data_IF_030697061071
#
_entry.id   IF_030697061071
#
_cell.length_a   1.000
_cell.length_b   1.000
_cell.length_c   1.000
_cell.angle_alpha   90.00
_cell.angle_beta   90.00
_cell.angle_gamma   90.00
#
_symmetry.space_group_name_H-M   'P 1'
#
loop_
_entity.id
_entity.type
_entity.pdbx_description
1 polymer ?
#
# COMPACT_ATOMS: atom_id res chain seq x y z
N UNK A 1 10.11 -19.94 -24.16
CA UNK A 1 9.61 -20.02 -22.74
C UNK A 1 8.74 -18.38 -22.54
N UNK A 2 7.18 -18.66 -22.43
CA UNK A 2 6.17 -17.71 -22.41
C UNK A 2 6.64 -17.69 -20.94
N UNK A 3 6.99 -15.86 -20.70
CA UNK A 3 7.22 -15.17 -19.14
C UNK A 3 5.62 -15.17 -18.72
N UNK A 4 5.08 -16.02 -18.10
CA UNK A 4 3.97 -15.65 -17.37
C UNK A 4 4.22 -14.58 -15.92
N UNK A 5 5.19 -13.73 -16.23
CA UNK A 5 5.43 -12.50 -15.10
C UNK A 5 3.55 -12.61 -14.72
N UNK A 6 3.11 -13.11 -13.79
CA UNK A 6 1.60 -13.12 -13.53
C UNK A 6 1.30 -14.42 -12.00
N UNK A 7 0.75 -13.50 -11.09
CA UNK A 7 -0.24 -14.49 -10.32
C UNK A 7 -0.93 -16.11 -10.87
N UNK A 8 -0.36 -17.07 -10.31
CA UNK A 8 -0.94 -18.18 -11.03
C UNK A 8 -2.44 -18.52 -9.88
N UNK A 9 -3.67 -18.62 -10.48
CA UNK A 9 -4.70 -19.10 -9.48
C UNK A 9 -4.65 -20.12 -9.01
N UNK A 10 -3.72 -21.11 -9.00
CA UNK A 10 -3.16 -22.26 -8.17
C UNK A 10 -2.42 -22.08 -6.43
N UNK A 11 -2.41 -20.82 -6.66
CA UNK A 11 -1.49 -20.68 -5.30
C UNK A 11 -0.23 -20.78 -5.41
N UNK A 12 0.39 -21.58 -5.75
CA UNK A 12 1.85 -21.46 -5.76
C UNK A 12 2.35 -20.36 -6.38
N UNK A 13 3.07 -19.22 -5.85
CA UNK A 13 4.04 -18.05 -5.98
C UNK A 13 5.21 -19.22 -6.84
N UNK A 14 6.14 -18.83 -7.32
CA UNK A 14 7.12 -18.95 -7.30
C UNK A 14 8.18 -18.37 -6.76
N UNK A 15 8.91 -19.22 -5.85
CA UNK A 15 9.98 -19.02 -4.93
C UNK A 15 10.93 -18.50 -5.63
N UNK A 16 11.24 -18.67 -7.05
CA UNK A 16 12.89 -18.01 -7.91
C UNK A 16 11.97 -17.16 -8.59
N UNK A 17 12.66 -15.85 -9.03
CA UNK A 17 11.98 -15.17 -10.26
C UNK A 17 13.40 -13.63 -9.90
N UNK A 18 12.74 -12.58 -10.24
CA UNK A 18 12.95 -11.33 -10.55
C UNK A 18 13.14 -10.56 -8.81
N UNK A 19 13.77 -10.04 -8.60
CA UNK A 19 13.49 -9.30 -7.30
C UNK A 19 12.87 -7.59 -7.42
N UNK A 20 11.85 -7.64 -6.93
CA UNK A 20 11.52 -6.33 -7.36
C UNK A 20 11.79 -5.09 -6.74
N UNK A 21 12.86 -5.13 -6.23
CA UNK A 21 13.66 -4.54 -5.35
C UNK A 21 15.01 -3.68 -6.41
N UNK A 22 15.36 -5.34 -6.83
CA UNK A 22 17.16 -4.57 -7.73
C UNK A 22 17.06 -5.47 -8.47
N UNK A 23 15.88 -6.14 -9.48
CA UNK A 23 15.74 -6.70 -10.71
C UNK A 23 16.84 -8.19 -10.95
N UNK A 24 17.60 -8.10 -9.78
CA UNK A 24 18.22 -9.56 -10.21
C UNK A 24 17.72 -10.89 -9.86
N UNK A 25 17.86 -12.00 -10.81
CA UNK A 25 17.14 -13.08 -10.64
C UNK A 25 17.60 -13.92 -9.08
N UNK A 26 16.51 -14.21 -8.21
CA UNK A 26 17.48 -15.04 -7.53
C UNK A 26 16.21 -16.12 -6.78
N UNK A 27 16.82 -16.69 -5.68
CA UNK A 27 15.52 -17.06 -4.66
C UNK A 27 14.86 -15.91 -3.89
N UNK A 28 13.80 -15.78 -4.14
CA UNK A 28 12.73 -14.72 -3.18
C UNK A 28 12.35 -15.47 -1.76
N UNK A 29 12.14 -14.32 -1.41
CA UNK A 29 11.72 -14.16 0.10
C UNK A 29 10.45 -14.12 0.16
N UNK A 30 9.52 -14.17 1.23
CA UNK A 30 8.03 -13.93 1.55
C UNK A 30 7.82 -13.05 2.21
N UNK A 31 7.66 -11.26 1.43
CA UNK A 31 7.81 -9.88 1.65
C UNK A 31 5.98 -10.23 2.00
N UNK A 32 5.69 -9.71 3.69
CA UNK A 32 4.24 -9.10 3.86
C UNK A 32 3.66 -7.93 3.72
N UNK A 33 2.91 -7.46 2.86
CA UNK A 33 2.34 -6.19 2.82
C UNK A 33 0.68 -6.20 3.54
N UNK A 34 0.78 -5.07 4.31
CA UNK A 34 1.48 -4.69 5.04
C UNK A 34 2.47 -5.59 5.95
N UNK A 35 3.30 -5.62 6.76
CA UNK A 35 4.25 -6.24 7.74
C UNK A 35 3.89 -6.52 8.63
N UNK A 36 4.10 -8.25 8.80
CA UNK A 36 3.40 -9.18 9.93
C UNK A 36 2.94 -8.68 10.78
N UNK A 37 3.85 -7.79 11.47
CA UNK A 37 3.76 -7.43 12.82
C UNK A 37 2.83 -6.31 13.20
N UNK A 38 2.51 -4.85 11.92
CA UNK A 38 1.45 -4.68 12.05
C UNK A 38 0.05 -5.16 11.49
N UNK A 39 -0.38 -5.73 12.31
CA UNK A 39 -1.31 -6.90 12.14
C UNK A 39 -1.61 -7.32 11.27
N UNK A 40 -0.94 -7.67 10.17
CA UNK A 40 -1.11 -8.56 8.60
C UNK A 40 -1.23 -10.09 9.39
N UNK A 41 -1.96 -10.48 10.20
CA UNK A 41 -2.00 -12.20 9.99
C UNK A 41 -3.48 -12.54 10.19
N UNK A 42 -4.32 -12.34 9.19
CA UNK A 42 -5.92 -12.68 9.25
C UNK A 42 -5.80 -13.69 7.38
N UNK A 43 -7.21 -13.98 8.01
CA UNK A 43 -7.33 -15.28 6.47
C UNK A 43 -7.00 -14.03 5.41
N UNK A 44 -6.34 -13.95 4.09
CA UNK A 44 -6.51 -13.82 3.03
C UNK A 44 -6.15 -14.49 1.80
N UNK A 45 -6.75 -14.24 0.64
CA UNK A 45 -7.18 -14.59 -0.91
C UNK A 45 -6.29 -13.74 -1.87
N UNK A 46 -5.29 -14.13 -2.49
CA UNK A 46 -4.87 -13.22 -3.86
C UNK A 46 -6.17 -13.38 -5.10
N UNK A 47 -6.13 -13.05 -5.43
CA UNK A 47 -7.24 -12.04 -7.48
C UNK A 47 -6.13 -12.30 -7.88
N UNK A 48 -6.86 -12.13 -9.01
CA UNK A 48 -6.15 -12.07 -10.33
C UNK A 48 -6.83 -12.17 -11.84
N UNK A 49 -6.29 -12.18 -12.97
CA UNK A 49 -6.63 -12.14 -14.27
C UNK A 49 -5.57 -13.59 -15.13
N UNK A 50 -6.57 -14.38 -15.96
CA UNK A 50 -5.74 -15.22 -16.00
C UNK A 50 -5.67 -14.45 -17.87
N UNK A 51 -4.45 -15.51 -18.50
CA UNK A 51 -3.95 -15.01 -19.72
C UNK A 51 -5.40 -14.98 -20.83
N UNK A 52 -6.49 -15.86 -20.74
CA UNK A 52 -7.64 -15.72 -21.33
C UNK A 52 -8.57 -14.75 -20.56
N UNK A 53 -8.14 -13.77 -20.04
CA UNK A 53 -9.67 -12.76 -19.51
C UNK A 53 -10.35 -13.23 -18.30
N UNK A 54 -9.70 -14.14 -17.43
CA UNK A 54 -10.57 -14.63 -16.96
C UNK A 54 -10.14 -14.32 -15.07
N UNK A 55 -11.23 -14.12 -14.66
CA UNK A 55 -10.82 -13.43 -12.77
C UNK A 55 -11.22 -15.41 -12.58
N UNK A 56 -9.67 -15.05 -12.13
CA UNK A 56 -9.22 -16.00 -10.94
C UNK A 56 -9.38 -15.97 -9.42
N UNK A 57 -9.36 -16.46 -8.56
CA UNK A 57 -9.47 -16.05 -6.72
C UNK A 57 -8.98 -17.42 -6.36
N UNK A 58 -7.69 -17.45 -5.76
CA UNK A 58 -6.82 -18.10 -4.57
C UNK A 58 -7.81 -18.51 -3.37
N UNK A 59 -7.20 -19.64 -2.68
CA UNK A 59 -8.02 -20.44 -1.97
C UNK A 59 -7.26 -19.54 -0.24
N UNK A 60 -8.33 -18.63 0.66
CA UNK A 60 -7.65 -17.99 1.33
C UNK A 60 -6.52 -18.73 2.36
N UNK A 61 -5.70 -18.04 2.88
CA UNK A 61 -4.68 -18.71 4.05
C UNK A 61 -4.66 -17.77 4.77
N UNK A 62 -4.44 -18.57 6.42
CA UNK A 62 -3.50 -17.78 7.22
C UNK A 62 -2.86 -16.96 7.38
N UNK A 63 -2.15 -15.99 8.06
CA UNK A 63 -1.08 -15.37 7.78
C UNK A 63 -0.77 -14.10 6.66
N UNK A 64 -1.81 -13.34 6.48
CA UNK A 64 -2.14 -12.00 5.63
C UNK A 64 -1.66 -12.11 4.83
N UNK A 65 -1.77 -10.82 3.77
CA UNK A 65 -1.44 -10.66 2.40
C UNK A 65 0.10 -10.69 2.40
N UNK A 66 0.43 -12.05 1.73
CA UNK A 66 2.18 -12.06 1.13
C UNK A 66 2.69 -12.10 -0.06
N UNK A 67 3.85 -12.31 -0.62
CA UNK A 67 4.04 -12.83 -1.99
C UNK A 67 5.46 -12.91 -1.61
N UNK A 68 6.00 -13.66 -2.61
CA UNK A 68 7.69 -14.32 -3.21
C UNK A 68 7.64 -13.10 -3.89
N UNK A 69 8.38 -11.97 -3.22
CA UNK A 69 9.23 -11.02 -4.56
C UNK A 69 10.49 -10.83 -4.22
N UNK A 70 11.22 -10.15 -2.80
CA UNK A 70 12.43 -9.59 -3.00
C UNK A 70 13.66 -10.93 -2.60
N UNK A 71 14.99 -10.65 -2.85
CA UNK A 71 15.64 -11.63 -2.82
C UNK A 71 16.82 -11.22 -1.31
N UNK A 72 16.81 -12.28 -1.10
CA UNK A 72 17.36 -11.90 0.63
C UNK A 72 18.62 -10.86 1.10
N UNK A 73 19.15 -10.26 -0.03
CA UNK A 73 20.11 -9.27 0.17
C UNK A 73 19.13 -8.01 0.49
N UNK A 74 18.05 -8.15 -0.95
CA UNK A 74 17.06 -6.48 -0.42
C UNK A 74 15.74 -6.86 0.86
N UNK A 75 15.86 -7.59 1.42
CA UNK A 75 15.16 -8.07 2.48
C UNK A 75 15.81 -7.63 3.63
N UNK A 76 16.66 -8.32 3.76
CA UNK A 76 17.90 -7.93 4.99
C UNK A 76 18.43 -6.18 4.51
N UNK A 77 18.03 -5.45 3.96
CA UNK A 77 18.73 -4.42 3.86
C UNK A 77 17.49 -3.39 4.14
N UNK A 78 15.59 -3.55 3.40
CA UNK A 78 14.84 -3.16 3.70
C UNK A 78 13.99 -3.30 5.14
N UNK A 79 13.96 -4.67 5.72
CA UNK A 79 13.19 -4.97 6.53
C UNK A 79 13.49 -4.38 7.68
N UNK A 80 14.90 -3.95 7.74
CA UNK A 80 14.99 -2.91 9.50
C UNK A 80 14.07 -1.59 9.25
N UNK A 81 13.47 -1.41 8.53
CA UNK A 81 12.50 0.01 8.53
C UNK A 81 11.03 -0.67 8.38
N UNK A 82 10.40 -1.51 8.38
CA UNK A 82 9.69 -2.01 9.35
C UNK A 82 9.56 -2.02 10.71
N UNK A 83 10.62 -1.36 11.40
CA UNK A 83 10.60 -1.19 12.83
C UNK A 83 9.63 0.01 13.30
N UNK A 84 9.88 1.08 12.04
CA UNK A 84 8.95 2.74 12.44
C UNK A 84 7.29 2.37 12.02
N UNK A 85 7.41 1.82 10.35
CA UNK A 85 6.24 1.53 10.21
C UNK A 85 5.23 0.32 11.33
N UNK A 86 5.88 -0.46 11.90
CA UNK A 86 4.85 -1.15 12.88
C UNK A 86 4.62 -0.27 14.20
N UNK A 87 5.54 0.28 14.65
CA UNK A 87 5.50 1.54 15.64
C UNK A 87 4.61 2.37 15.19
N UNK A 88 4.59 3.11 14.09
CA UNK A 88 3.75 3.96 14.09
C UNK A 88 2.27 3.68 13.89
N UNK A 89 2.17 2.01 13.32
CA UNK A 89 0.63 1.56 13.31
C UNK A 89 0.08 0.99 14.69
N UNK A 90 1.04 0.39 15.60
CA UNK A 90 0.86 0.59 16.98
C UNK A 90 0.19 1.59 17.47
N UNK A 91 0.68 3.08 17.51
CA UNK A 91 0.46 4.33 18.17
C UNK A 91 -0.82 4.46 17.31
N UNK A 92 -1.06 4.62 16.39
CA UNK A 92 -2.41 4.94 15.68
C UNK A 92 -3.81 4.29 16.04
N UNK A 93 -3.29 2.58 15.79
CA UNK A 93 -4.12 1.74 16.24
C UNK A 93 -4.54 2.23 17.53
N UNK A 94 -3.36 2.18 18.92
CA UNK A 94 -3.67 2.17 20.13
C UNK A 94 -4.66 4.13 20.41
N UNK A 95 -4.38 4.76 19.45
CA UNK A 95 -5.19 6.00 19.85
C UNK A 95 -6.35 6.06 19.34
N UNK A 96 -6.48 5.11 18.15
CA UNK A 96 -8.24 4.80 17.67
C UNK A 96 -8.77 4.15 18.68
N UNK A 97 -8.30 3.50 19.16
CA UNK A 97 -9.00 2.13 20.10
C UNK A 97 -9.19 3.25 21.53
N UNK A 98 -8.50 4.15 21.71
CA UNK A 98 -8.86 4.35 22.99
C UNK A 98 -9.55 6.13 23.28
N UNK A 99 -9.81 6.32 21.93
CA UNK A 99 -10.13 7.71 21.58
C UNK A 99 -11.72 7.97 22.13
N UNK A 100 -11.92 9.05 22.97
CA UNK A 100 -13.46 8.65 23.37
C UNK A 100 -14.54 9.47 22.23
N UNK A 101 -14.07 9.79 21.07
CA UNK A 101 -14.58 10.40 19.88
C UNK A 101 -14.82 9.19 18.21
N UNK A 102 -14.63 7.85 18.94
CA UNK A 102 -14.77 7.00 18.06
C UNK A 102 -16.19 6.94 17.20
N UNK A 103 -16.51 6.92 15.88
CA UNK A 103 -17.74 7.56 15.14
C UNK A 103 -17.59 8.30 14.58
N UNK A 104 -17.08 9.78 15.45
CA UNK A 104 -17.36 11.15 14.89
C UNK A 104 -16.25 11.73 14.68
N UNK A 105 -14.91 11.54 14.18
CA UNK A 105 -13.49 11.65 13.48
C UNK A 105 -13.65 11.48 12.09
N UNK A 106 -13.52 12.51 11.21
CA UNK A 106 -13.34 12.87 9.43
C UNK A 106 -11.35 12.32 9.25
N UNK A 107 -10.45 13.10 10.71
CA UNK A 107 -9.26 13.35 10.52
C UNK A 107 -8.72 12.57 11.63
N UNK A 108 -7.27 12.68 11.95
CA UNK A 108 -6.70 12.14 12.85
C UNK A 108 -4.99 13.42 12.37
N UNK A 109 -5.76 14.19 13.92
CA UNK A 109 -4.66 15.65 13.35
C UNK A 109 -3.51 15.49 14.65
N UNK A 110 -2.31 15.43 14.59
CA UNK A 110 -1.36 15.67 15.45
C UNK A 110 -0.18 15.64 15.06
N UNK A 111 0.89 15.93 16.56
CA UNK A 111 2.55 15.89 16.23
C UNK A 111 2.86 14.50 17.04
N UNK A 112 3.76 13.79 15.64
CA UNK A 112 4.55 12.92 16.01
C UNK A 112 5.83 13.11 16.63
N UNK A 113 6.51 13.00 17.51
CA UNK A 113 7.79 13.16 17.67
C UNK A 113 9.03 12.46 18.31
N UNK A 114 10.16 12.74 18.13
CA UNK A 114 11.07 11.35 17.71
C UNK A 114 10.70 10.16 16.71
N UNK A 115 10.06 10.51 15.49
CA UNK A 115 10.20 9.38 14.34
C UNK A 115 10.71 9.73 13.30
N UNK A 116 10.68 8.56 12.55
CA UNK A 116 11.73 8.52 11.75
C UNK A 116 10.80 8.68 10.31
N UNK A 117 10.07 9.62 9.78
CA UNK A 117 9.06 9.53 8.51
C UNK A 117 9.80 8.95 7.10
N UNK A 118 11.07 8.82 6.77
CA UNK A 118 12.23 8.55 6.02
C UNK A 118 11.89 6.78 5.88
N UNK A 119 12.04 6.26 7.00
CA UNK A 119 11.99 4.95 6.98
C UNK A 119 10.87 4.56 7.07
N UNK A 120 9.62 5.29 7.70
CA UNK A 120 8.29 4.87 7.68
C UNK A 120 8.00 4.55 6.04
N UNK A 121 8.04 5.98 4.89
CA UNK A 121 8.03 5.60 3.54
C UNK A 121 8.37 4.78 3.06
N UNK A 122 9.67 4.19 3.05
CA UNK A 122 10.66 3.29 2.62
C UNK A 122 10.12 1.82 2.87
N UNK A 123 9.52 1.64 4.05
CA UNK A 123 8.81 0.63 4.57
C UNK A 123 7.90 0.41 3.89
N UNK A 124 6.49 1.03 3.80
CA UNK A 124 5.70 1.17 2.83
C UNK A 124 6.14 1.12 1.67
N UNK A 125 6.56 1.61 0.90
CA UNK A 125 6.76 1.52 -0.80
C UNK A 125 7.66 0.09 -0.86
N UNK A 126 8.96 -0.57 -0.33
CA UNK A 126 9.21 -1.54 -0.09
C UNK A 126 8.16 -2.32 -0.42
N UNK A 127 6.92 -2.44 0.41
CA UNK A 127 5.88 -3.41 0.87
C UNK A 127 5.26 -3.65 -0.71
N UNK A 128 4.74 -1.91 -1.24
CA UNK A 128 4.33 -1.85 -2.50
C UNK A 128 5.29 -2.62 -3.95
N UNK A 129 6.56 -2.22 -3.59
CA UNK A 129 7.13 -2.83 -4.80
C UNK A 129 7.15 -4.65 -4.82
N UNK A 130 6.69 -5.20 -3.88
CA UNK A 130 5.91 -6.74 -3.53
C UNK A 130 5.23 -6.90 -4.09
N UNK A 131 4.13 -5.57 -4.36
CA UNK A 131 2.94 -5.87 -4.98
C UNK A 131 3.19 -5.51 -7.11
N UNK A 132 4.13 -4.70 -6.89
CA UNK A 132 4.54 -3.71 -8.46
C UNK A 132 5.70 -4.41 -8.88
N UNK A 133 5.84 -5.59 -9.39
CA UNK A 133 7.00 -6.25 -9.54
C UNK A 133 8.24 -4.99 -10.92
N UNK A 134 7.15 -4.90 -11.54
CA UNK A 134 7.44 -3.90 -12.66
C UNK A 134 7.35 -2.37 -12.40
N UNK A 135 7.27 -1.97 -11.19
CA UNK A 135 7.77 -0.56 -10.87
C UNK A 135 8.99 -0.32 -10.83
N UNK A 136 10.26 -1.18 -10.78
CA UNK A 136 11.49 -1.10 -10.67
C UNK A 136 11.88 -0.58 -12.16
N UNK A 137 11.02 -1.15 -13.20
CA UNK A 137 11.37 -0.74 -15.03
C UNK A 137 11.13 0.64 -15.21
N UNK A 138 10.13 1.23 -14.73
CA UNK A 138 9.57 2.16 -14.91
C UNK A 138 10.16 4.01 -13.95
N UNK A 139 10.26 2.90 -12.38
CA UNK A 139 10.53 3.81 -11.98
C UNK A 139 11.93 3.24 -10.98
N UNK A 140 13.20 2.91 -11.67
CA UNK A 140 13.92 2.26 -11.10
C UNK A 140 14.64 3.59 -10.07
N UNK A 141 14.84 5.19 -9.79
CA UNK A 141 15.22 6.11 -8.90
C UNK A 141 14.25 5.64 -7.73
N UNK A 142 13.29 5.62 -7.83
CA UNK A 142 12.30 5.15 -6.63
C UNK A 142 12.47 4.39 -6.11
N UNK A 143 12.88 3.32 -6.66
CA UNK A 143 13.00 2.03 -6.17
C UNK A 143 14.53 2.03 -5.16
N UNK A 144 15.25 2.52 -6.19
CA UNK A 144 16.76 3.03 -5.32
C UNK A 144 17.06 3.55 -4.36
N UNK A 145 15.90 4.69 -4.21
CA UNK A 145 16.10 5.25 -2.93
C UNK A 145 15.56 4.48 -1.74
N UNK A 146 14.49 3.86 -2.12
CA UNK A 146 13.99 2.81 -0.85
C UNK A 146 14.50 1.76 -0.69
N UNK A 147 15.47 1.19 -1.50
CA UNK A 147 16.13 0.08 -1.28
C UNK A 147 18.16 0.90 -0.25
N UNK A 148 18.19 2.13 -0.94
CA UNK A 148 19.66 2.88 -0.19
C UNK A 148 18.98 3.16 0.94
N UNK A 149 18.00 4.01 1.36
CA UNK A 149 17.53 4.26 2.87
C UNK A 149 18.72 5.81 2.94
N UNK A 150 18.51 6.48 1.67
CA UNK A 150 19.96 7.50 1.47
C UNK A 150 18.31 8.89 1.57
N UNK A 151 18.37 10.16 1.49
CA UNK A 151 17.60 11.01 1.26
C UNK A 151 17.79 11.02 -0.09
N UNK A 152 16.52 12.03 -0.41
CA UNK A 152 16.38 12.05 -1.74
C UNK A 152 15.19 13.06 -1.98
N UNK A 153 15.41 13.68 -3.17
CA UNK A 153 14.46 14.33 -3.50
C UNK A 153 13.39 13.20 -4.40
N UNK A 154 11.78 13.64 -4.12
CA UNK A 154 10.83 12.93 -4.65
C UNK A 154 10.87 13.12 -5.77
N UNK A 155 10.37 11.42 -6.77
CA UNK A 155 10.26 11.65 -8.05
C UNK A 155 8.93 12.48 -8.50
N UNK A 156 9.52 13.26 -9.50
CA UNK A 156 8.66 13.84 -9.84
C UNK A 156 6.80 13.52 -10.31
N UNK A 157 7.16 12.40 -11.04
CA UNK A 157 5.84 11.69 -11.38
C UNK A 157 5.10 10.67 -10.57
N UNK A 158 5.44 10.66 -9.38
CA UNK A 158 5.44 9.51 -8.43
C UNK A 158 4.62 9.87 -7.07
N UNK A 159 3.73 9.58 -6.62
CA UNK A 159 2.96 9.94 -5.13
C UNK A 159 3.03 9.05 -4.32
N UNK A 160 3.86 9.40 -2.93
CA UNK A 160 3.13 8.08 -1.79
C UNK A 160 1.86 9.50 -0.66
N UNK A 161 1.24 8.36 -1.02
CA UNK A 161 -0.56 9.05 -0.37
C UNK A 161 -0.77 8.46 1.12
N UNK A 162 -1.24 9.24 1.71
CA UNK A 162 -1.34 8.86 2.85
C UNK A 162 -2.39 9.06 3.70
N UNK A 163 -3.36 7.96 4.08
CA UNK A 163 -4.76 8.44 5.18
C UNK A 163 -4.87 7.38 6.26
N UNK A 164 -5.54 7.04 7.07
CA UNK A 164 -6.82 5.98 7.79
C UNK A 164 -7.34 5.18 7.64
N UNK A 165 -7.01 3.36 7.43
CA UNK A 165 -8.05 2.82 6.90
C UNK A 165 -8.86 2.25 8.76
N UNK A 166 -10.18 2.84 8.62
CA UNK A 166 -11.19 2.37 9.72
C UNK A 166 -10.91 0.48 9.95
N UNK A 167 -10.95 -0.32 11.10
CA UNK A 167 -10.60 -1.22 11.14
C UNK A 167 -11.24 -2.26 10.71
N UNK A 168 -12.53 -1.57 9.99
CA UNK A 168 -14.15 -2.40 9.66
C UNK A 168 -13.94 -2.42 8.35
N UNK A 169 -12.85 -1.47 7.80
CA UNK A 169 -13.06 -1.51 5.88
C UNK A 169 -12.47 -2.74 5.67
N UNK A 170 -13.10 -3.43 4.59
CA UNK A 170 -12.36 -4.47 3.81
C UNK A 170 -10.72 -4.49 3.44
N UNK A 171 -10.22 -4.94 4.15
CA UNK A 171 -8.98 -4.96 3.64
C UNK A 171 -8.72 -5.23 2.01
N UNK A 172 -8.01 -4.18 1.64
CA UNK A 172 -7.62 -3.85 -0.06
C UNK A 172 -6.49 -3.79 -0.42
N UNK A 173 -5.70 -4.70 -0.77
CA UNK A 173 -3.93 -4.84 -0.88
C UNK A 173 -4.36 -5.07 -2.54
N UNK A 174 -3.67 -4.56 -3.42
CA UNK A 174 -3.66 -4.19 -4.98
C UNK A 174 -2.48 -3.43 -5.18
N UNK A 175 -1.85 -4.31 -6.24
CA UNK A 175 -1.23 -3.65 -7.95
C UNK A 175 -1.31 -3.59 -8.89
N UNK A 176 -1.27 -2.79 -9.10
CA UNK A 176 -2.07 -2.03 -10.39
C UNK A 176 -1.17 -0.73 -11.39
N UNK A 177 -0.23 -1.65 -11.06
CA UNK A 177 0.71 -0.56 -11.90
C UNK A 177 0.57 -0.60 -13.42
N UNK A 178 0.70 0.70 -14.18
CA UNK A 178 0.46 0.63 -15.83
C UNK A 178 -0.75 0.43 -15.68
N UNK A 179 -2.02 0.39 -14.83
CA UNK A 179 -3.15 -0.03 -15.40
C UNK A 179 -3.88 1.24 -16.07
N UNK A 180 -5.12 0.68 -16.23
CA UNK A 180 -6.02 1.70 -16.59
C UNK A 180 -7.44 1.81 -15.71
N UNK A 181 -7.71 2.70 -15.05
CA UNK A 181 -9.61 2.77 -14.65
C UNK A 181 -10.25 2.96 -15.73
N UNK A 182 -11.18 2.46 -16.48
CA UNK A 182 -11.90 2.95 -17.25
C UNK A 182 -13.55 3.12 -16.88
N UNK A 183 -13.76 4.41 -16.82
CA UNK A 183 -15.27 4.81 -16.48
C UNK A 183 -16.36 5.28 -17.54
N UNK A 184 -17.18 4.35 -17.58
CA UNK A 184 -17.99 4.40 -18.94
C UNK A 184 -19.51 4.97 -18.37
N UNK A 185 -20.23 5.87 -19.07
CA UNK A 185 -21.22 6.97 -18.46
C UNK A 185 -21.88 6.79 -19.79
N UNK A 186 -23.48 6.56 -20.01
CA UNK A 186 -24.14 6.53 -20.52
C UNK A 186 -25.00 7.86 -20.53
N UNK A 187 -24.59 8.60 -21.69
CA UNK A 187 -25.87 9.91 -21.95
C UNK A 187 -26.91 9.86 -22.04
N UNK A 188 -27.66 10.27 -21.52
CA UNK A 188 -29.19 10.20 -21.21
C UNK A 188 -30.02 10.47 -22.32
N UNK A 189 -29.32 11.85 -23.24
CA UNK A 189 -30.03 11.84 -24.36
C UNK A 189 -29.95 11.31 -25.58
N UNK A 190 -28.68 10.93 -25.65
CA UNK A 190 -28.17 10.22 -27.17
C UNK A 190 -28.67 8.44 -26.90
N UNK A 191 -28.25 8.33 -25.62
CA UNK A 191 -28.17 6.90 -24.77
C UNK A 191 -26.50 6.25 -25.51
N UNK A 192 -25.65 6.64 -25.59
CA UNK A 192 -24.30 6.41 -26.66
C UNK A 192 -23.63 6.40 -25.25
N UNK A 193 -22.64 5.58 -25.02
CA UNK A 193 -21.57 5.09 -24.12
C UNK A 193 -20.57 6.07 -24.68
N UNK A 194 -19.94 6.98 -23.17
CA UNK A 194 -18.56 7.78 -23.36
C UNK A 194 -18.09 7.27 -22.18
N UNK A 195 -16.84 6.54 -22.88
CA UNK A 195 -15.43 6.22 -22.41
C UNK A 195 -14.45 7.12 -21.45
N UNK A 196 -14.34 6.97 -20.45
CA UNK A 196 -13.19 7.87 -20.23
C UNK A 196 -12.26 7.14 -19.64
N UNK A 197 -10.36 7.26 -19.67
CA UNK A 197 -9.55 6.25 -19.21
C UNK A 197 -8.90 7.46 -17.53
N UNK A 198 -8.50 6.50 -17.18
CA UNK A 198 -7.55 7.22 -16.18
C UNK A 198 -6.56 6.71 -15.43
N UNK A 199 -5.45 6.72 -15.24
CA UNK A 199 -4.29 5.71 -14.80
C UNK A 199 -4.90 4.93 -13.15
N UNK A 200 -4.41 4.23 -12.68
CA UNK A 200 -5.12 3.49 -11.62
C UNK A 200 -3.92 4.00 -11.26
N UNK A 201 -4.06 3.84 -9.54
CA UNK A 201 -3.00 3.91 -8.66
C UNK A 201 -2.23 2.59 -8.80
N UNK A 202 -0.89 2.87 -8.80
CA UNK A 202 0.04 2.09 -9.21
C UNK A 202 0.00 0.49 -8.41
N UNK A 203 -0.38 1.20 -6.62
CA UNK A 203 -0.25 0.30 -5.46
C UNK A 203 -0.86 0.59 -4.70
N UNK A 204 -1.93 -0.31 -3.66
CA UNK A 204 -2.44 0.40 -2.78
C UNK A 204 -2.80 -0.78 -1.81
N UNK A 205 -2.51 -0.23 -0.43
CA UNK A 205 -2.30 -0.75 0.76
C UNK A 205 -3.25 -0.50 1.94
N UNK A 206 -5.01 -0.40 1.52
CA UNK A 206 -5.72 -0.20 2.33
C UNK A 206 -6.00 -1.44 3.09
N UNK A 207 -5.52 -1.47 4.43
CA UNK A 207 -4.86 -2.26 5.89
C UNK A 207 -4.74 -1.51 6.95
N UNK A 208 -5.79 -2.00 8.04
CA UNK A 208 -5.88 -0.89 9.14
C UNK A 208 -4.99 -1.35 10.20
N UNK A 209 -4.29 -0.13 10.94
CA UNK A 209 -4.54 1.67 10.41
C UNK A 209 -4.52 2.48 9.32
N UNK A 210 -3.95 1.98 8.22
CA UNK A 210 -3.41 2.83 7.27
C UNK A 210 -4.35 2.11 5.94
N UNK A 211 -4.19 3.14 5.28
CA UNK A 211 -4.46 3.68 4.03
C UNK A 211 -3.07 4.02 3.21
N UNK A 212 -2.42 3.61 2.26
CA UNK A 212 -1.23 4.25 1.81
C UNK A 212 -1.42 3.63 0.24
N UNK A 213 -1.37 4.71 -0.70
CA UNK A 213 -1.23 4.54 -2.17
C UNK A 213 0.07 5.26 -2.64
N UNK A 214 0.37 4.03 -3.74
CA UNK A 214 1.39 5.04 -4.09
C UNK A 214 0.77 5.13 -5.82
N UNK A 215 0.79 6.18 -6.39
CA UNK A 215 0.02 6.77 -7.51
C UNK A 215 0.84 7.71 -8.18
N UNK A 216 0.46 8.03 -9.69
CA UNK A 216 1.01 8.80 -10.27
C UNK A 216 0.03 10.04 -9.94
N UNK A 217 0.80 11.27 -9.70
CA UNK A 217 0.99 12.99 -9.73
C UNK A 217 -0.33 13.26 -10.11
N UNK A 218 -0.69 12.97 -11.49
CA UNK A 218 -1.89 13.14 -12.47
C UNK A 218 -3.59 12.98 -11.04
N UNK A 219 -3.38 11.94 -9.69
CA UNK A 219 -4.37 10.85 -9.44
C UNK A 219 -4.24 11.61 -7.94
N UNK A 220 -3.10 12.56 -7.55
CA UNK A 220 -3.51 13.39 -6.16
C UNK A 220 -4.49 13.67 -5.97
N UNK A 221 -5.07 14.71 -6.45
CA UNK A 221 -6.33 15.38 -6.49
C UNK A 221 -8.03 14.08 -6.67
N UNK A 222 -7.96 13.24 -7.07
CA UNK A 222 -8.66 12.15 -6.98
C UNK A 222 -8.96 11.76 -5.98
N UNK A 223 -7.70 11.21 -5.15
CA UNK A 223 -8.23 10.43 -3.68
C UNK A 223 -8.34 11.86 -2.17
N UNK A 224 -8.74 11.83 -1.22
CA UNK A 224 -8.98 12.09 -0.33
C UNK A 224 -7.92 11.63 0.94
N UNK A 225 -6.28 11.78 0.48
CA UNK A 225 -5.74 11.17 0.74
C UNK A 225 -4.12 12.59 1.23
N UNK A 226 -3.31 12.18 1.97
CA UNK A 226 -2.61 13.33 2.31
C UNK A 226 -1.21 13.06 1.25
N UNK A 227 -0.67 13.78 0.55
CA UNK A 227 0.35 13.55 0.14
C UNK A 227 1.64 13.78 1.06
N UNK A 228 2.52 12.53 0.93
CA UNK A 228 3.93 12.41 2.21
C UNK A 228 4.71 12.30 1.35
N UNK A 229 4.74 12.55 -0.13
CA UNK A 229 5.65 12.06 -0.89
C UNK A 229 7.45 12.82 -0.05
N UNK A 230 7.16 13.75 0.45
CA UNK A 230 8.49 14.81 0.81
C UNK A 230 9.47 13.83 2.00
N UNK A 231 8.55 12.95 2.75
CA UNK A 231 9.41 12.27 3.62
C UNK A 231 10.28 11.30 2.80
N UNK A 232 10.56 11.24 1.69
CA UNK A 232 11.94 10.98 1.19
C UNK A 232 12.70 11.65 1.15
N UNK A 233 12.90 13.11 1.67
CA UNK A 233 13.88 14.15 1.61
C UNK A 233 14.81 13.91 3.11
N UNK A 234 13.98 12.74 3.62
CA UNK A 234 14.77 12.21 5.18
C UNK A 234 15.45 11.32 5.02
N UNK A 235 16.26 10.60 5.30
CA UNK A 235 16.82 9.48 5.32
C UNK A 235 15.97 8.23 6.09
N UNK A 236 16.62 6.83 6.29
CA UNK A 236 16.28 6.12 7.39
C UNK A 236 16.72 6.17 8.80
N UNK A 237 17.52 7.16 9.09
CA UNK A 237 17.78 7.05 10.39
C UNK A 237 17.55 8.66 10.86
N UNK A 238 17.36 9.77 10.03
CA UNK A 238 16.63 10.78 9.99
C UNK A 238 15.69 11.09 11.33
N UNK A 239 15.73 11.38 12.46
CA UNK A 239 15.10 11.52 13.19
C UNK A 239 14.31 13.41 13.10
N UNK A 240 12.70 13.18 13.50
CA UNK A 240 11.84 14.32 12.70
C UNK A 240 10.46 14.60 13.39
N UNK A 241 10.32 15.75 14.14
CA UNK A 241 8.98 15.83 14.58
C UNK A 241 7.70 16.17 13.44
N UNK A 242 6.46 15.31 13.22
CA UNK A 242 5.65 15.30 11.73
C UNK A 242 4.63 15.98 12.42
N UNK A 243 4.29 16.62 11.74
CA UNK A 243 2.40 17.39 12.15
C UNK A 243 1.87 16.54 11.07
N UNK A 244 0.90 15.67 11.55
CA UNK A 244 0.02 15.08 10.55
C UNK A 244 -1.30 15.61 10.77
N UNK A 245 -2.00 15.46 9.89
CA UNK A 245 -3.50 15.85 9.15
C UNK A 245 -4.33 14.49 8.48
N UNK A 246 -3.81 13.48 8.67
CA UNK A 246 -4.27 12.40 7.68
C UNK A 246 -6.28 11.99 8.41
N UNK A 247 -6.92 12.21 6.83
CA UNK A 247 -8.40 11.73 6.77
C UNK A 247 -8.14 10.47 6.79
N UNK A 248 -9.77 10.03 6.89
CA UNK A 248 -10.15 8.73 7.72
C UNK A 248 -10.62 8.54 6.35
N UNK A 249 -10.07 7.08 5.63
CA UNK A 249 -10.94 6.83 4.20
C UNK A 249 -11.38 5.30 4.14
N UNK A 250 -12.20 4.64 3.90
CA UNK A 250 -13.12 3.57 3.16
C UNK A 250 -13.01 2.98 2.06
N UNK A 251 -11.57 2.54 1.61
CA UNK A 251 -11.84 2.04 0.03
C UNK A 251 -12.33 0.72 -0.13
N UNK A 252 -13.64 0.18 -0.89
CA UNK A 252 -13.30 1.34 -2.19
C UNK A 252 -14.42 2.07 -2.45
N UNK A 253 -15.35 1.91 -0.91
CA UNK A 253 -16.75 3.16 -1.24
C UNK A 253 -15.83 4.72 -1.21
N UNK A 254 -16.21 5.24 -1.80
CA UNK A 254 -17.41 6.14 -2.32
C UNK A 254 -17.38 6.96 -3.38
N UNK A 255 -18.16 7.82 -3.67
CA UNK A 255 -18.11 9.12 -4.53
C UNK A 255 -18.66 10.47 -3.46
N UNK A 256 -19.26 10.38 -2.43
CA UNK A 256 -19.61 11.43 -1.73
C UNK A 256 -19.86 10.94 0.04
N UNK A 257 -19.90 10.12 0.75
CA UNK A 257 -20.41 9.44 2.15
C UNK A 257 -19.58 10.03 2.72
N UNK A 258 -20.38 10.52 3.90
CA UNK A 258 -19.58 11.01 5.49
C UNK A 258 -19.25 9.63 5.65
N UNK A 259 -18.56 9.04 6.31
CA UNK A 259 -18.02 7.51 6.78
C UNK A 259 -18.24 7.97 8.38
N UNK A 260 -19.43 7.19 8.96
CA UNK A 260 -19.31 7.01 10.38
C UNK A 260 -18.20 5.53 10.38
N UNK A 261 -17.66 6.66 11.23
CA UNK A 261 -16.48 5.70 11.94
C UNK A 261 -17.05 4.32 13.06
N UNK A 262 -17.36 3.47 12.48
CA UNK A 262 -17.83 2.08 13.06
C UNK A 262 -17.25 1.31 13.79
N UNK A 263 -16.67 1.80 14.93
CA UNK A 263 -15.45 1.73 16.43
C UNK A 263 -14.52 0.46 15.68
N UNK A 264 -13.17 0.96 15.84
CA UNK A 264 -12.14 0.35 16.10
C UNK A 264 -11.74 -1.00 17.25
N UNK A 265 -12.37 -1.57 16.67
CA UNK A 265 -11.65 -3.07 17.73
C UNK A 265 -10.74 -3.92 17.53
N UNK A 266 -9.38 -3.59 17.82
CA UNK A 266 -8.63 -4.29 18.20
C UNK A 266 -9.19 -5.83 19.02
N UNK A 267 -9.46 -6.64 18.04
CA UNK A 267 -9.37 -7.61 19.39
C UNK A 267 -7.82 -8.24 20.11
N UNK A 268 -7.59 -8.26 21.63
CA UNK A 268 -6.79 -8.41 22.12
C UNK A 268 -5.84 -9.66 21.33
N UNK A 269 -4.35 -9.23 20.97
CA UNK A 269 -4.02 -10.37 20.53
C UNK A 269 -3.09 -11.18 21.37
N UNK A 270 -4.13 -11.91 21.77
CA UNK A 270 -3.81 -12.92 22.88
C UNK A 270 -2.39 -13.59 22.14
N UNK A 271 -1.45 -13.42 23.22
CA UNK A 271 -0.18 -14.09 23.18
C UNK A 271 0.15 -15.77 22.87
#
# INVERSE_FOLDING_TARGET
MTEQEGFRPSGQQARTGRCALCGSRAKLTQAHVPPKAAFNRGSFAWGGTTADNRVAYGRPRLGGASRYAHCEACRASTSPWDDEYIKWAYCFAGHLLHSQWKGQRTHITGELTDVRPGRFIRAAIAGMTALTPKLIDSHADLVRIVREGIPAQPPEGMRFLAAIAPNRSSAHVEGSHEALVVRMSQDSDSGEWATATTPAASAVIHFAPFSLLLADRQLVDSFPHVDCTEWLQLGVDDIANVRIALPIVDLPRTPTAPVPLAMLQFMEARA
#
